data_IF_236692275502
#
_entry.id   IF_236692275502
#
_cell.length_a   1.000
_cell.length_b   1.000
_cell.length_c   1.000
_cell.angle_alpha   90.00
_cell.angle_beta   90.00
_cell.angle_gamma   90.00
#
_symmetry.space_group_name_H-M   'P 1'
#
loop_
_entity.id
_entity.type
_entity.pdbx_description
1 polymer ?
#
# COMPACT_ATOMS: atom_id res chain seq x y z
N UNK A 1 3.04 -1.47 -0.05
CA UNK A 1 2.01 -2.05 -0.52
C UNK A 1 0.94 -0.84 0.12
N UNK A 2 -0.06 -0.59 -1.30
CA UNK A 2 -1.30 0.19 -0.51
C UNK A 2 -2.29 -0.50 -0.56
N UNK A 3 -3.14 -0.87 0.16
CA UNK A 3 -4.42 -1.93 0.17
C UNK A 3 -5.35 -0.99 0.37
N UNK A 4 -7.20 -1.76 0.18
CA UNK A 4 -7.83 -0.90 0.34
C UNK A 4 -8.55 -1.90 1.72
N UNK A 5 -9.33 -1.83 2.32
CA UNK A 5 -9.62 -2.32 3.26
C UNK A 5 -11.00 -3.20 3.48
N UNK A 6 -11.74 -2.90 2.12
CA UNK A 6 -13.26 -3.57 1.49
C UNK A 6 -12.92 -3.96 0.61
N UNK A 7 -11.26 -4.49 0.13
CA UNK A 7 -10.86 -5.26 -1.54
C UNK A 7 -11.46 -6.35 -1.11
N UNK A 8 -12.54 -6.89 -2.21
CA UNK A 8 -12.84 -7.82 -2.16
C UNK A 8 -12.16 -9.22 -3.90
N UNK A 9 -11.07 -8.58 -4.16
CA UNK A 9 -10.65 -9.59 -5.35
C UNK A 9 -9.13 -10.16 -4.35
N UNK A 10 -8.48 -9.13 -3.38
CA UNK A 10 -7.67 -9.68 -2.66
C UNK A 10 -7.74 -9.36 -1.43
N UNK A 11 -8.93 -10.40 -0.44
CA UNK A 11 -9.22 -9.81 0.37
C UNK A 11 -7.65 -9.89 1.74
N UNK A 12 -8.26 -9.00 2.43
CA UNK A 12 -7.45 -8.36 3.73
C UNK A 12 -6.73 -9.70 4.32
N UNK A 13 -7.21 -10.55 4.59
CA UNK A 13 -6.69 -11.94 5.17
C UNK A 13 -5.28 -12.22 4.53
N UNK A 14 -4.93 -11.75 3.16
CA UNK A 14 -3.76 -12.36 2.56
C UNK A 14 -2.26 -11.37 2.96
N UNK A 15 -2.63 -10.23 3.57
CA UNK A 15 -1.84 -9.49 4.10
C UNK A 15 -1.43 -10.28 5.16
N UNK A 16 -1.66 -11.20 5.93
CA UNK A 16 -0.68 -12.31 6.82
C UNK A 16 0.25 -12.86 5.69
N UNK A 17 0.13 -13.61 4.87
CA UNK A 17 1.16 -14.37 3.56
C UNK A 17 1.78 -13.01 3.12
N UNK A 18 1.94 -11.64 3.03
CA UNK A 18 2.45 -10.58 2.81
C UNK A 18 3.45 -10.80 3.70
N UNK A 19 3.29 -10.04 5.03
CA UNK A 19 4.25 -10.23 5.95
C UNK A 19 4.65 -11.29 6.20
N UNK A 20 4.24 -12.34 6.34
CA UNK A 20 5.10 -14.02 6.04
C UNK A 20 6.26 -13.40 5.21
N UNK A 21 6.22 -13.20 3.89
CA UNK A 21 7.10 -13.40 3.31
C UNK A 21 8.23 -12.03 2.41
N UNK A 22 7.39 -10.98 2.98
CA UNK A 22 8.34 -9.52 3.06
C UNK A 22 8.20 -8.83 4.38
N UNK A 23 8.92 -9.12 5.45
CA UNK A 23 8.78 -9.07 6.73
C UNK A 23 9.07 -7.33 6.97
N UNK A 24 10.19 -6.92 5.84
CA UNK A 24 10.05 -5.61 5.67
C UNK A 24 9.44 -5.08 4.62
N UNK A 25 8.10 -5.55 4.39
CA UNK A 25 7.28 -4.77 3.82
C UNK A 25 6.70 -3.50 4.45
N UNK A 26 6.53 -2.43 4.07
CA UNK A 26 4.96 -1.48 5.01
C UNK A 26 4.26 -1.51 4.13
N UNK A 27 3.05 -1.45 4.60
CA UNK A 27 1.66 -1.70 3.94
C UNK A 27 0.60 -0.20 4.91
N UNK A 28 0.39 0.41 4.06
CA UNK A 28 -1.09 1.31 4.32
C UNK A 28 -1.98 0.90 4.14
N UNK A 29 -2.54 0.72 4.86
CA UNK A 29 -4.42 0.65 4.54
C UNK A 29 -5.34 1.64 4.56
N UNK A 30 -6.01 1.55 3.07
CA UNK A 30 -6.89 2.53 3.26
C UNK A 30 -8.49 2.46 3.81
N UNK A 31 -9.27 3.15 4.24
CA UNK A 31 -10.09 2.74 5.04
C UNK A 31 -11.56 3.56 3.81
N UNK A 32 -12.85 2.44 3.81
CA UNK A 32 -13.37 2.74 2.83
C UNK A 32 -13.09 2.88 0.98
N UNK A 33 -12.26 1.74 0.96
CA UNK A 33 -11.63 1.33 -0.17
C UNK A 33 -11.31 -0.09 -0.88
N UNK A 34 -11.68 -0.19 -2.01
CA UNK A 34 -11.74 -1.47 -2.50
C UNK A 34 -10.35 -1.71 -3.35
N UNK A 35 -10.45 -2.48 -4.60
CA UNK A 35 -9.31 -2.94 -4.90
C UNK A 35 -8.61 -2.19 -5.76
N UNK A 36 -9.32 -0.96 -6.00
CA UNK A 36 -8.20 0.38 -6.87
C UNK A 36 -7.91 1.43 -6.32
N UNK A 37 -7.13 1.42 -5.11
CA UNK A 37 -6.86 2.84 -4.07
C UNK A 37 -6.77 3.69 -4.96
N UNK A 38 -5.81 3.38 -6.02
CA UNK A 38 -5.26 4.88 -6.99
C UNK A 38 -6.78 5.40 -7.92
N UNK A 39 -7.71 4.97 -8.00
CA UNK A 39 -8.74 4.98 -8.97
C UNK A 39 -10.02 5.62 -7.76
N UNK A 40 -10.34 4.63 -6.74
CA UNK A 40 -11.16 4.74 -5.65
C UNK A 40 -10.73 6.16 -4.57
N UNK A 41 -9.28 6.50 -4.55
CA UNK A 41 -8.74 7.08 -3.12
C UNK A 41 -7.81 7.91 -3.23
N UNK A 42 -7.73 8.66 -4.58
CA UNK A 42 -6.50 9.15 -5.20
C UNK A 42 -5.83 10.38 -4.25
N UNK A 43 -5.96 10.56 -3.18
CA UNK A 43 -5.25 11.57 -2.43
C UNK A 43 -4.80 10.70 -1.37
N UNK A 44 -5.41 9.86 -0.42
CA UNK A 44 -5.20 8.79 0.37
C UNK A 44 -4.03 8.15 -0.33
N UNK A 45 -4.36 7.39 -1.76
CA UNK A 45 -2.90 6.82 -2.09
C UNK A 45 -2.15 7.55 -2.08
N UNK A 46 -1.52 8.22 -2.68
CA UNK A 46 -0.92 9.50 -3.03
C UNK A 46 -0.16 9.76 -1.97
N UNK A 47 -1.08 10.21 -0.88
CA UNK A 47 -0.23 10.41 0.69
C UNK A 47 0.13 9.30 1.26
N UNK A 48 -0.05 8.01 0.41
CA UNK A 48 0.79 6.99 1.03
C UNK A 48 1.98 6.18 0.47
N UNK A 49 2.21 6.94 -1.51
CA UNK A 49 2.67 6.91 -1.95
C UNK A 49 3.89 7.53 -1.99
N UNK A 50 3.96 8.92 -2.34
CA UNK A 50 5.17 9.63 -2.68
C UNK A 50 5.92 9.87 -1.24
N UNK A 51 5.86 9.55 -0.23
CA UNK A 51 6.86 9.65 0.98
C UNK A 51 7.78 8.49 0.60
N UNK A 52 7.38 7.08 0.19
CA UNK A 52 8.10 5.87 -0.22
C UNK A 52 9.01 5.81 -1.87
N UNK A 53 8.27 6.87 -2.31
CA UNK A 53 9.35 7.37 -3.58
C UNK A 53 10.29 7.81 -3.17
N UNK A 54 10.02 8.69 -2.56
CA UNK A 54 11.41 9.92 -2.02
C UNK A 54 12.56 9.35 -1.56
N UNK A 55 11.93 8.38 -0.49
CA UNK A 55 12.97 7.68 -0.10
C UNK A 55 13.40 6.68 -0.63
N UNK A 56 12.95 5.89 -1.53
CA UNK A 56 13.06 5.32 -2.20
C UNK A 56 14.45 5.60 -3.34
N UNK A 57 14.14 6.78 -3.87
CA UNK A 57 15.18 7.69 -4.66
C UNK A 57 15.85 8.02 -3.71
N UNK A 58 16.14 8.37 -2.56
CA UNK A 58 17.25 9.03 -1.63
C UNK A 58 18.29 7.96 -1.77
N UNK A 59 17.54 6.83 -1.12
CA UNK A 59 18.48 5.76 -0.96
C UNK A 59 19.15 4.86 -1.96
N UNK A 60 18.36 5.31 -3.84
CA UNK A 60 19.22 4.72 -5.07
C UNK A 60 20.27 5.72 -4.96
N UNK A 61 20.27 7.37 -4.33
CA UNK A 61 21.33 8.07 -4.87
C UNK A 61 22.33 7.88 -3.61
N UNK A 62 22.85 7.26 -2.66
CA UNK A 62 23.55 7.32 -1.78
C UNK A 62 24.47 5.91 -2.30
#
# INVERSE_FOLDING_TARGET
>A
MVWGREDFVLPLRHLADVHATLPQAQVALIERCGHMPQAERPEEFLAATLPFLERAEQAAAA
#
